data_IF_910849069671
#
_entry.id   IF_910849069671
#
_cell.length_a   1.000
_cell.length_b   1.000
_cell.length_c   1.000
_cell.angle_alpha   90.00
_cell.angle_beta   90.00
_cell.angle_gamma   90.00
#
_symmetry.space_group_name_H-M   'P 1'
#
loop_
_entity.id
_entity.type
_entity.pdbx_description
1 polymer ?
#
# COMPACT_ATOMS: atom_id res chain seq x y z
N UNK A 1 16.87 -13.03 -6.07
CA UNK A 1 15.63 -12.00 -6.55
C UNK A 1 14.39 -12.20 -5.49
N UNK A 2 13.83 -10.60 -5.33
CA UNK A 2 12.86 -10.19 -4.11
C UNK A 2 11.54 -11.13 -5.34
N UNK A 3 10.98 -11.98 -4.26
CA UNK A 3 9.73 -11.95 -5.02
C UNK A 3 8.66 -11.02 -4.92
N UNK A 4 8.67 -10.82 -6.87
CA UNK A 4 8.24 -9.53 -7.03
C UNK A 4 7.07 -9.76 -8.55
N UNK A 5 5.81 -9.93 -8.02
CA UNK A 5 4.99 -9.69 -9.56
C UNK A 5 5.20 -8.17 -10.16
N UNK A 6 4.90 -7.87 -11.40
CA UNK A 6 5.63 -6.98 -11.81
C UNK A 6 5.04 -5.33 -11.56
N UNK A 7 5.91 -4.72 -11.59
CA UNK A 7 6.02 -3.24 -11.22
C UNK A 7 4.36 -2.54 -10.26
N UNK A 8 4.59 -3.21 -9.33
CA UNK A 8 3.59 -2.82 -8.66
C UNK A 8 3.21 -1.32 -8.18
N UNK A 9 4.38 -0.46 -8.36
CA UNK A 9 4.27 1.02 -7.94
C UNK A 9 3.93 2.02 -9.12
N UNK A 10 4.30 1.63 -10.48
CA UNK A 10 3.84 1.41 -12.14
C UNK A 10 2.15 1.62 -11.89
N UNK A 11 1.73 0.13 -11.35
CA UNK A 11 0.12 0.01 -11.50
C UNK A 11 -0.48 0.81 -10.77
N UNK A 12 -0.27 1.40 -9.63
CA UNK A 12 -0.53 1.61 -8.58
C UNK A 12 -1.13 3.22 -9.11
N UNK A 13 0.32 3.75 -9.45
CA UNK A 13 0.61 4.85 -10.14
C UNK A 13 -0.53 5.38 -11.06
N UNK A 14 -0.62 4.70 -12.03
CA UNK A 14 -1.25 4.42 -13.04
C UNK A 14 -2.77 4.57 -12.82
N UNK A 15 -3.67 3.90 -11.63
CA UNK A 15 -4.65 3.99 -11.29
C UNK A 15 -4.91 5.08 -10.38
N UNK A 16 -4.22 5.63 -9.38
CA UNK A 16 -4.36 6.91 -8.73
C UNK A 16 -4.62 8.10 -9.90
N UNK A 17 -3.77 8.02 -11.24
CA UNK A 17 -4.16 8.67 -12.36
C UNK A 17 -5.20 9.01 -12.88
N UNK A 18 -6.08 7.28 -12.98
CA UNK A 18 -6.89 7.20 -13.66
C UNK A 18 -8.34 7.74 -13.16
N UNK A 19 -7.90 7.81 -11.30
CA UNK A 19 -9.04 8.68 -10.35
C UNK A 19 -8.89 9.97 -10.12
N UNK A 20 -8.07 10.50 -10.67
CA UNK A 20 -7.43 12.16 -10.14
C UNK A 20 -7.31 11.99 -9.18
N UNK A 21 -6.44 11.21 -8.19
CA UNK A 21 -5.96 11.49 -6.97
C UNK A 21 -4.47 11.82 -6.68
N UNK A 22 -4.20 12.39 -7.85
CA UNK A 22 -2.53 12.58 -7.25
C UNK A 22 -2.15 13.68 -6.71
N UNK A 23 -2.90 14.41 -6.00
CA UNK A 23 -2.54 15.04 -5.20
C UNK A 23 -3.06 15.21 -3.97
N UNK A 24 -3.96 14.13 -3.99
CA UNK A 24 -3.85 13.33 -2.10
C UNK A 24 -3.00 12.13 -2.12
N UNK A 25 -2.91 11.27 -3.15
CA UNK A 25 -1.66 9.89 -3.07
C UNK A 25 -0.65 10.12 -3.80
N UNK A 26 0.79 9.71 -2.79
CA UNK A 26 1.95 10.12 -3.40
C UNK A 26 2.37 8.49 -3.15
N UNK A 27 2.91 7.28 -4.04
CA UNK A 27 3.85 6.53 -4.02
C UNK A 27 5.22 6.47 -4.86
N UNK A 28 5.67 5.98 -3.67
CA UNK A 28 7.21 5.82 -4.03
C UNK A 28 7.81 4.27 -3.84
N UNK A 29 9.02 3.66 -4.41
CA UNK A 29 9.85 2.80 -4.37
C UNK A 29 10.40 2.93 -3.27
N UNK A 30 10.76 1.89 -2.04
CA UNK A 30 11.87 1.95 -1.36
C UNK A 30 12.73 1.09 -1.54
N UNK A 31 13.56 0.82 -0.83
CA UNK A 31 14.20 -0.19 -0.53
C UNK A 31 13.88 -1.47 0.54
N UNK A 32 14.70 -2.25 0.56
CA UNK A 32 14.59 -3.28 1.65
C UNK A 32 14.19 -2.74 3.19
N UNK A 33 13.00 -2.86 3.99
CA UNK A 33 12.70 -2.61 4.87
C UNK A 33 12.61 -3.77 5.99
N UNK A 34 13.65 -4.86 5.91
CA UNK A 34 14.08 -6.19 6.63
C UNK A 34 12.64 -7.14 6.68
N UNK A 35 11.60 -6.93 5.98
CA UNK A 35 10.23 -7.67 5.87
C UNK A 35 10.49 -8.27 4.24
N UNK A 36 11.46 -9.47 3.80
CA UNK A 36 11.62 -9.79 2.83
C UNK A 36 10.80 -11.06 2.53
N UNK A 37 10.60 -11.66 3.85
CA UNK A 37 9.80 -13.29 3.66
C UNK A 37 8.10 -12.77 3.75
N UNK A 38 8.14 -11.99 3.77
CA UNK A 38 6.32 -11.47 3.87
C UNK A 38 6.34 -10.76 2.59
N UNK A 39 6.88 -10.36 1.86
CA UNK A 39 6.74 -9.29 0.72
C UNK A 39 5.41 -9.78 -0.73
N UNK A 40 5.00 -9.63 -1.29
CA UNK A 40 5.67 -7.48 -1.75
C UNK A 40 4.83 -6.65 -0.50
N UNK A 41 5.77 -5.94 0.18
CA UNK A 41 4.99 -5.24 1.18
C UNK A 41 4.59 -3.29 0.78
N UNK A 42 3.86 -3.36 1.46
CA UNK A 42 3.56 -1.91 1.08
C UNK A 42 3.06 -1.01 2.71
N UNK A 43 3.41 -0.07 2.52
CA UNK A 43 3.46 0.97 4.26
C UNK A 43 3.14 2.11 3.71
N UNK A 44 2.14 2.52 4.21
CA UNK A 44 0.59 3.52 4.39
C UNK A 44 1.12 4.57 5.50
N UNK A 45 1.17 5.74 5.13
CA UNK A 45 0.96 7.39 5.59
C UNK A 45 -0.25 8.00 5.78
N UNK A 46 0.06 8.61 6.99
CA UNK A 46 0.10 8.82 8.15
C UNK A 46 0.10 7.39 9.44
N UNK A 47 -0.84 6.98 8.69
CA UNK A 47 -1.00 5.26 9.82
C UNK A 47 -0.31 4.91 10.38
N UNK A 48 0.60 4.65 9.76
CA UNK A 48 1.66 3.67 9.61
C UNK A 48 1.47 2.19 9.74
N UNK A 49 0.85 2.06 8.32
CA UNK A 49 0.07 0.54 8.49
C UNK A 49 0.82 -0.25 7.34
N UNK A 50 0.99 -1.46 7.77
CA UNK A 50 2.16 -2.34 7.03
C UNK A 50 1.17 -3.57 6.36
N UNK A 51 1.08 -3.35 4.70
CA UNK A 51 0.46 -4.59 4.57
C UNK A 51 1.32 -5.73 3.95
N UNK A 52 1.13 -6.71 3.71
CA UNK A 52 2.14 -7.64 3.18
C UNK A 52 0.98 -8.73 2.29
N UNK A 53 2.01 -9.40 1.11
CA UNK A 53 1.06 -10.23 0.07
C UNK A 53 0.68 -9.58 -0.80
N UNK A 54 1.00 -8.31 -0.91
CA UNK A 54 0.60 -7.68 -2.02
C UNK A 54 0.44 -7.97 -3.55
N UNK A 55 -0.40 -7.41 -4.16
CA UNK A 55 -0.77 -7.79 -5.91
C UNK A 55 -1.28 -6.98 -6.46
N UNK A 56 -1.68 -7.26 -7.71
CA UNK A 56 -2.40 -5.80 -8.28
C UNK A 56 -3.73 -5.38 -8.09
N UNK A 57 -4.48 -6.69 -7.52
CA UNK A 57 -5.98 -6.23 -7.00
C UNK A 57 -5.88 -5.48 -5.73
N UNK A 58 -5.14 -6.62 -4.62
CA UNK A 58 -5.04 -4.97 -3.53
C UNK A 58 -4.49 -3.85 -3.68
N UNK A 59 -3.88 -3.57 -4.40
CA UNK A 59 -3.02 -2.45 -4.15
C UNK A 59 -4.35 -1.03 -5.27
N UNK A 60 -4.89 -1.86 -6.14
CA UNK A 60 -5.86 -1.03 -6.51
C UNK A 60 -7.34 -0.92 -5.65
N UNK A 61 -7.08 -1.90 -4.92
CA UNK A 61 -8.63 -2.22 -3.73
C UNK A 61 -7.96 -0.97 -2.81
N UNK A 62 -6.97 -0.98 -2.26
CA UNK A 62 -6.60 -0.26 -1.36
C UNK A 62 -6.77 1.23 -1.63
N UNK A 63 -6.42 1.84 -3.18
CA UNK A 63 -6.53 3.14 -3.69
C UNK A 63 -8.01 3.36 -3.60
N UNK A 64 -8.50 2.43 -3.69
CA UNK A 64 -10.08 3.14 -3.57
C UNK A 64 -11.08 2.94 -2.73
N UNK A 65 -10.06 2.25 -1.64
CA UNK A 65 -11.00 2.40 0.08
C UNK A 65 -10.30 3.95 0.70
N UNK A 66 -9.36 4.15 0.12
CA UNK A 66 -8.42 5.28 0.80
C UNK A 66 -9.41 6.62 0.53
N UNK A 67 -10.08 6.45 -1.07
CA UNK A 67 -10.73 7.70 -2.02
C UNK A 67 -11.95 7.49 -1.15
N UNK A 68 -13.02 6.00 -0.43
CA UNK A 68 -13.77 6.05 -0.22
C UNK A 68 -14.00 6.42 1.50
N UNK A 69 -12.97 6.21 1.73
CA UNK A 69 -13.10 6.26 3.58
C UNK A 69 -13.50 5.13 4.32
N UNK A 70 -12.98 4.17 3.46
CA UNK A 70 -13.48 2.30 4.12
C UNK A 70 -12.22 2.26 4.52
N UNK A 71 -12.59 0.75 5.27
CA UNK A 71 -11.78 -0.22 6.20
C UNK A 71 -10.60 -0.19 5.42
N UNK A 72 -9.25 -0.31 5.37
CA UNK A 72 -8.23 -0.76 4.73
C UNK A 72 -8.23 -2.65 4.75
N UNK A 73 -7.85 -3.08 3.36
CA UNK A 73 -7.14 -4.43 3.42
C UNK A 73 -7.12 -5.03 4.67
N UNK A 74 -8.05 -5.25 5.44
CA UNK A 74 -7.93 -5.94 6.71
C UNK A 74 -7.41 -7.58 6.24
N UNK A 75 -7.79 -7.94 5.15
CA UNK A 75 -6.99 -9.33 4.37
C UNK A 75 -5.27 -9.19 4.55
N UNK A 76 -4.76 -8.02 4.06
CA UNK A 76 -3.61 -7.90 3.89
C UNK A 76 -2.43 -7.39 5.14
N UNK A 77 -3.55 -6.75 6.28
CA UNK A 77 -2.99 -6.14 7.54
C UNK A 77 -1.40 -6.77 8.02
N UNK A 78 -0.94 -6.03 8.48
CA UNK A 78 0.70 -7.09 8.82
C UNK A 78 0.86 -6.53 10.23
N UNK A 79 0.95 -5.02 10.22
CA UNK A 79 1.21 -4.29 11.83
C UNK A 79 0.78 -3.27 11.30
N UNK A 80 -0.26 -2.63 12.36
CA UNK A 80 -0.36 -1.24 12.66
C UNK A 80 0.16 -0.36 13.70
N UNK A 81 0.96 0.71 13.39
CA UNK A 81 1.26 1.22 15.06
C UNK A 81 0.24 1.99 15.51
N UNK A 82 -0.07 1.63 16.80
CA UNK A 82 -1.23 1.72 17.86
C UNK A 82 -0.30 3.61 17.71
N UNK A 83 -1.40 4.10 17.71
CA UNK A 83 -1.54 5.89 17.49
C UNK A 83 -1.53 6.35 19.18
N UNK A 84 -0.90 6.25 19.83
CA UNK A 84 -1.27 7.02 21.06
C UNK A 84 -1.78 8.57 21.19
N UNK A 85 -2.95 8.79 20.76
CA UNK A 85 -3.31 9.73 21.22
C UNK A 85 -3.14 10.11 22.28
N UNK A 86 -2.14 11.59 22.14
CA UNK A 86 -2.26 12.29 23.45
C UNK A 86 -3.32 13.17 23.41
#
# INVERSE_FOLDING_TARGET
MGKGNEDLKLLTQSHIVSLGLEKDILVTKTGCLDQCEYGPMVLLYPEGTWYSGMDEKSVRTLVEQIRDGKELLPRNLFYQIEQKRG
#
